data_IF_560308213787
#
_entry.id   IF_560308213787
#
_cell.length_a   1.000
_cell.length_b   1.000
_cell.length_c   1.000
_cell.angle_alpha   90.00
_cell.angle_beta   90.00
_cell.angle_gamma   90.00
#
_symmetry.space_group_name_H-M   'P 1'
#
loop_
_entity.id
_entity.type
_entity.pdbx_description
1 polymer ?
#
# COMPACT_ATOMS: atom_id res chain seq x y z
N UNK A 1 14.86 20.78 -1.44
CA UNK A 1 14.72 19.87 -0.64
C UNK A 1 13.23 19.19 -1.44
N UNK A 2 13.77 17.81 -1.66
CA UNK A 2 13.31 17.03 -2.84
C UNK A 2 12.18 16.36 -2.03
N UNK A 3 11.04 16.84 -2.75
CA UNK A 3 10.07 16.30 -2.30
C UNK A 3 9.46 14.70 -2.47
N UNK A 4 10.95 14.20 -2.26
CA UNK A 4 10.69 12.95 -2.25
C UNK A 4 10.01 12.15 -1.17
N UNK A 5 9.20 11.67 -0.70
CA UNK A 5 8.00 10.59 0.16
C UNK A 5 8.67 9.15 0.47
N UNK A 6 9.18 8.57 -0.98
CA UNK A 6 10.11 6.85 -0.71
C UNK A 6 10.92 6.95 -1.77
N UNK A 7 11.98 6.94 -1.47
CA UNK A 7 13.21 5.90 -2.07
C UNK A 7 13.62 4.65 -2.21
N UNK A 8 13.54 3.79 -3.07
CA UNK A 8 13.88 2.41 -3.26
C UNK A 8 14.81 1.99 -4.29
N UNK A 9 16.37 2.04 -3.95
CA UNK A 9 17.46 2.04 -4.08
C UNK A 9 18.29 0.82 -4.70
N UNK A 10 18.06 0.11 -5.80
CA UNK A 10 18.78 -1.00 -6.16
C UNK A 10 18.53 -2.01 -5.00
N UNK A 11 17.46 -2.05 -4.68
CA UNK A 11 17.29 -3.24 -3.81
C UNK A 11 17.31 -4.67 -4.13
N UNK A 12 18.03 -5.76 -3.48
CA UNK A 12 17.60 -6.95 -3.68
C UNK A 12 17.39 -7.74 -2.41
N UNK A 13 17.17 -8.70 -2.73
CA UNK A 13 16.59 -10.03 -1.60
C UNK A 13 16.01 -11.79 -2.47
N UNK A 14 17.24 -12.03 -1.18
CA UNK A 14 16.94 -13.55 -1.55
C UNK A 14 16.13 -13.97 -0.47
N UNK A 15 15.51 -15.46 -0.60
CA UNK A 15 14.98 -16.44 0.15
C UNK A 15 15.80 -17.98 -0.51
N UNK A 16 16.75 -18.06 0.61
CA UNK A 16 17.48 -19.75 0.01
C UNK A 16 17.73 -19.14 -1.65
N UNK A 17 17.41 -20.30 -2.52
CA UNK A 17 17.87 -19.98 -3.91
C UNK A 17 16.92 -19.17 -4.49
N UNK A 18 15.93 -18.82 -4.18
CA UNK A 18 15.14 -17.80 -4.62
C UNK A 18 15.59 -16.39 -4.57
N UNK A 19 15.57 -16.04 -5.63
CA UNK A 19 15.96 -14.13 -6.08
C UNK A 19 14.58 -13.79 -5.85
N UNK A 20 13.91 -12.81 -5.20
CA UNK A 20 12.55 -12.43 -4.78
C UNK A 20 12.75 -11.21 -5.41
N UNK A 21 13.43 -10.25 -4.89
CA UNK A 21 13.56 -8.79 -5.86
C UNK A 21 14.89 -8.75 -6.44
N UNK A 22 15.15 -8.45 -7.37
CA UNK A 22 16.57 -8.16 -8.40
C UNK A 22 16.92 -6.48 -8.45
N UNK A 23 17.63 -6.28 -7.94
CA UNK A 23 17.86 -4.70 -7.75
C UNK A 23 16.98 -3.90 -8.20
N UNK A 24 15.80 -3.71 -7.86
CA UNK A 24 14.69 -2.85 -7.99
C UNK A 24 14.75 -1.59 -7.19
N UNK A 25 14.67 -0.54 -8.27
CA UNK A 25 14.58 0.70 -7.80
C UNK A 25 13.49 1.33 -8.03
N UNK A 26 12.69 2.43 -7.19
CA UNK A 26 11.56 3.14 -7.65
C UNK A 26 11.48 4.20 -6.63
N UNK A 27 10.89 5.65 -7.15
CA UNK A 27 10.67 6.86 -6.29
C UNK A 27 9.07 7.50 -6.31
N UNK A 28 8.65 7.76 -5.10
CA UNK A 28 7.18 8.25 -4.80
C UNK A 28 8.05 9.61 -4.14
N UNK A 29 7.14 10.68 -4.83
CA UNK A 29 7.04 12.43 -4.62
C UNK A 29 5.41 11.83 -3.49
N UNK A 30 5.62 13.48 -3.31
CA UNK A 30 4.51 13.86 -2.26
C UNK A 30 2.89 14.27 -3.44
N UNK A 31 2.11 13.72 -2.45
CA UNK A 31 0.67 13.64 -3.29
C UNK A 31 0.59 12.84 -4.33
N UNK A 32 1.39 11.45 -4.75
CA UNK A 32 1.64 11.17 -5.87
C UNK A 32 0.73 9.52 -5.58
N UNK A 33 0.14 8.63 -6.15
CA UNK A 33 -0.32 7.33 -6.10
C UNK A 33 0.38 6.47 -7.21
N UNK A 34 1.34 5.54 -6.47
CA UNK A 34 1.77 4.47 -7.33
C UNK A 34 1.37 3.76 -7.15
N UNK A 35 0.62 2.55 -8.73
CA UNK A 35 0.58 1.09 -8.33
C UNK A 35 1.49 0.32 -8.68
N UNK A 36 1.63 -1.09 -7.82
CA UNK A 36 2.50 -1.97 -8.24
C UNK A 36 1.84 -3.04 -8.47
N UNK A 37 2.14 -3.50 -9.83
CA UNK A 37 1.26 -4.77 -10.83
C UNK A 37 2.10 -5.60 -10.92
N UNK A 38 1.77 -7.44 -11.10
CA UNK A 38 2.42 -8.19 -11.44
C UNK A 38 1.78 -9.42 -10.85
N UNK A 39 2.12 -10.80 -12.10
CA UNK A 39 1.91 -11.66 -11.41
C UNK A 39 1.47 -12.03 -9.93
N UNK A 40 1.20 -13.10 -9.66
CA UNK A 40 1.54 -13.86 -7.91
C UNK A 40 2.79 -14.40 -7.99
N UNK A 41 3.82 -14.18 -7.34
CA UNK A 41 5.01 -14.23 -7.36
C UNK A 41 5.88 -13.37 -7.72
N UNK A 42 5.14 -12.46 -8.10
CA UNK A 42 6.47 -11.31 -9.06
C UNK A 42 7.11 -10.56 -8.16
N UNK A 43 7.09 -10.77 -6.79
CA UNK A 43 7.71 -10.06 -5.69
C UNK A 43 7.43 -8.83 -5.32
N UNK A 44 6.22 -8.34 -5.82
CA UNK A 44 5.18 -7.23 -5.21
C UNK A 44 5.59 -7.08 -3.32
N UNK A 45 4.37 -8.38 -2.79
CA UNK A 45 4.63 -8.28 -1.01
C UNK A 45 6.20 -8.51 -0.12
N UNK A 46 6.89 -8.77 -1.39
CA UNK A 46 8.17 -9.04 -0.97
C UNK A 46 8.89 -7.74 -0.85
N UNK A 47 8.51 -6.49 -1.62
CA UNK A 47 9.02 -5.26 -1.93
C UNK A 47 8.12 -4.39 -1.25
N UNK A 48 6.83 -4.50 -0.71
CA UNK A 48 5.73 -3.92 -0.01
C UNK A 48 6.76 -4.04 1.31
N UNK A 49 6.72 -4.99 1.80
CA UNK A 49 7.28 -5.89 3.16
C UNK A 49 8.92 -5.12 3.73
N UNK A 50 9.60 -5.10 2.42
CA UNK A 50 10.94 -4.37 2.13
C UNK A 50 11.05 -2.95 2.68
N UNK A 51 9.81 -2.15 2.03
CA UNK A 51 9.31 -1.16 2.03
C UNK A 51 8.74 -0.12 3.62
N UNK A 52 8.31 -1.36 4.10
CA UNK A 52 7.63 -0.95 5.67
C UNK A 52 8.64 -1.41 6.96
N UNK A 53 9.77 -1.96 6.13
CA UNK A 53 10.43 -2.69 7.14
C UNK A 53 10.36 -3.86 8.14
N UNK A 54 9.31 -4.44 7.48
CA UNK A 54 8.91 -5.77 8.18
C UNK A 54 10.27 -6.98 7.26
N UNK A 55 10.73 -6.69 6.29
CA UNK A 55 11.60 -7.36 6.00
C UNK A 55 13.13 -6.21 5.57
N UNK A 56 14.13 -7.53 5.81
CA UNK A 56 15.26 -6.20 5.62
C UNK A 56 15.95 -6.85 3.66
N UNK A 57 15.88 -5.81 3.41
CA UNK A 57 17.13 -6.12 2.02
C UNK A 57 18.42 -6.87 2.43
N UNK A 58 18.86 -7.45 0.97
CA UNK A 58 20.23 -8.36 1.26
C UNK A 58 21.64 -6.93 0.77
N UNK A 59 20.80 -6.19 -0.32
CA UNK A 59 21.40 -5.09 -0.76
C UNK A 59 20.67 -3.94 -1.16
N UNK A 60 21.39 -2.90 -1.41
CA UNK A 60 20.17 -1.36 -1.65
C UNK A 60 19.88 -0.64 -0.49
N UNK A 61 19.22 0.21 -0.30
CA UNK A 61 18.35 0.46 0.86
C UNK A 61 17.03 0.90 0.27
N UNK A 62 16.29 1.32 1.54
CA UNK A 62 14.89 2.55 1.62
C UNK A 62 14.93 3.56 2.51
N UNK A 63 14.45 4.81 1.87
CA UNK A 63 14.47 6.17 2.51
C UNK A 63 12.86 6.19 2.62
N UNK A 64 12.21 6.71 3.38
CA UNK A 64 10.73 7.09 4.09
C UNK A 64 11.24 8.51 4.65
N UNK A 65 10.48 9.32 3.89
CA UNK A 65 10.56 10.96 4.17
C UNK A 65 12.36 11.33 4.60
N UNK A 66 13.04 11.17 3.09
CA UNK A 66 14.66 11.39 3.62
C UNK A 66 15.25 10.09 4.65
N UNK A 67 14.68 9.52 5.80
CA UNK A 67 14.82 8.82 6.62
C UNK A 67 14.99 7.14 5.94
N UNK A 68 16.43 6.89 6.17
CA UNK A 68 17.02 5.43 5.68
C UNK A 68 16.30 4.27 6.76
N UNK A 69 16.16 3.61 6.40
CA UNK A 69 14.92 2.47 7.63
C UNK A 69 15.64 1.48 7.90
N UNK A 70 16.78 1.31 7.38
CA UNK A 70 17.76 0.31 7.96
C UNK A 70 18.53 1.08 9.66
N UNK A 71 18.43 2.57 9.49
CA UNK A 71 19.46 3.23 10.42
C UNK A 71 18.52 3.71 11.36
N UNK A 72 17.21 4.45 10.93
CA UNK A 72 16.28 5.20 11.59
C UNK A 72 14.93 4.55 11.54
N UNK A 73 15.27 3.00 11.55
CA UNK A 73 13.48 1.85 11.26
C UNK A 73 12.61 2.61 12.68
N UNK A 74 13.05 3.40 13.26
CA UNK A 74 11.73 4.00 14.54
C UNK A 74 10.89 5.16 13.59
N UNK A 75 11.77 6.19 13.24
CA UNK A 75 11.23 7.31 12.88
C UNK A 75 11.13 7.38 11.31
N UNK A 76 11.87 6.32 10.52
CA UNK A 76 11.04 6.40 9.38
C UNK A 76 9.40 5.42 9.46
N UNK A 77 9.68 4.51 10.16
CA UNK A 77 8.19 3.72 10.29
C UNK A 77 6.54 4.94 10.83
N UNK A 78 7.42 5.85 11.67
CA UNK A 78 6.19 6.92 12.25
C UNK A 78 5.44 7.63 10.80
N UNK A 79 6.27 7.40 9.66
CA UNK A 79 5.60 8.10 8.72
C UNK A 79 5.17 7.09 7.63
N UNK A 80 4.81 5.88 8.53
CA UNK A 80 3.99 5.04 7.22
C UNK A 80 2.80 4.34 7.88
N UNK A 81 1.81 4.42 7.25
CA UNK A 81 0.32 4.08 6.95
C UNK A 81 0.61 2.57 6.45
N UNK A 82 0.76 0.89 7.25
CA UNK A 82 0.77 -0.35 5.94
C UNK A 82 -0.90 -1.57 6.15
N UNK A 83 -1.52 -1.25 5.12
CA UNK A 83 -2.51 -2.43 4.95
C UNK A 83 -1.91 -3.77 4.52
N UNK A 84 -1.64 -4.72 5.08
CA UNK A 84 -0.75 -6.22 4.03
C UNK A 84 -1.67 -7.09 3.92
N UNK A 85 -1.45 -7.58 2.99
CA UNK A 85 -2.40 -8.72 1.60
C UNK A 85 -3.43 -9.72 3.72
N UNK A 86 -2.76 -10.14 4.22
CA UNK A 86 -3.19 -10.85 4.71
C UNK A 86 -3.43 -10.17 6.19
N UNK A 87 -4.31 -10.42 6.60
CA UNK A 87 -4.14 -9.72 7.91
C UNK A 87 -4.22 -10.08 9.39
N UNK A 88 -3.66 -10.16 10.21
CA UNK A 88 -3.22 -10.68 11.89
C UNK A 88 -3.44 -9.39 12.71
N UNK A 89 -4.90 -9.65 13.40
CA UNK A 89 -5.17 -8.86 14.05
C UNK A 89 -5.15 -9.43 15.49
N UNK A 90 -5.39 -8.77 16.56
CA UNK A 90 -6.00 -9.12 18.06
C UNK A 90 -7.03 -9.59 17.94
N UNK A 91 -7.66 -10.62 17.92
CA UNK A 91 -9.09 -11.59 18.06
C UNK A 91 -9.52 -11.45 19.80
N UNK A 92 -8.62 -10.56 20.46
CA UNK A 92 -9.43 -10.52 22.17
C UNK A 92 -9.91 -8.95 21.94
N UNK A 93 -9.29 -8.28 21.38
CA UNK A 93 -9.46 -7.01 21.46
C UNK A 93 -10.60 -6.01 20.63
N UNK A 94 -11.78 -5.33 20.75
CA UNK A 94 -12.53 -4.82 20.35
C UNK A 94 -11.82 -4.33 19.12
N UNK A 95 -12.82 -3.62 18.02
CA UNK A 95 -12.36 -2.81 17.07
C UNK A 95 -11.74 -1.74 17.99
N UNK A 96 -12.72 -0.96 18.59
CA UNK A 96 -12.38 0.45 19.11
C UNK A 96 -11.02 0.48 19.77
N UNK A 97 -10.50 -0.90 21.12
CA UNK A 97 -9.44 -0.91 21.71
C UNK A 97 -8.51 -1.74 20.74
N UNK A 98 -8.20 -1.76 19.89
CA UNK A 98 -7.50 -1.87 18.01
C UNK A 98 -7.22 -0.54 17.87
N UNK A 99 -8.21 -0.03 17.26
CA UNK A 99 -7.98 1.41 16.62
C UNK A 99 -7.14 2.49 18.00
N UNK A 100 -7.72 2.29 19.13
CA UNK A 100 -6.84 2.69 19.90
C UNK A 100 -5.54 2.74 20.19
N UNK A 101 -5.14 1.08 20.66
CA UNK A 101 -3.94 0.71 20.48
C UNK A 101 -2.94 1.33 19.28
N UNK A 102 -3.68 1.00 18.45
CA UNK A 102 -2.60 1.77 16.61
C UNK A 102 -2.86 3.09 16.94
N UNK A 103 -3.15 4.13 17.41
CA UNK A 103 -3.37 5.60 17.89
C UNK A 103 -2.41 5.44 18.80
N UNK A 104 -2.09 5.15 19.69
CA UNK A 104 -1.31 5.16 20.49
C UNK A 104 0.63 4.57 20.51
N UNK A 105 0.46 3.72 19.74
CA UNK A 105 1.92 3.64 19.12
C UNK A 105 2.12 3.94 17.64
N UNK A 106 1.55 5.12 16.96
CA UNK A 106 1.33 6.14 15.76
C UNK A 106 1.64 7.26 16.56
N UNK A 107 1.63 7.62 17.69
CA UNK A 107 1.52 8.86 18.42
C UNK A 107 0.26 10.02 17.85
N UNK A 108 -0.28 9.46 17.53
CA UNK A 108 -1.69 9.71 16.56
C UNK A 108 -2.45 10.38 17.89
N UNK A 109 -3.53 11.46 17.12
CA UNK A 109 -4.61 11.59 18.10
C UNK A 109 -5.82 11.07 18.01
N UNK A 110 -6.10 10.54 19.31
CA UNK A 110 -7.36 9.65 19.17
C UNK A 110 -8.79 10.41 18.86
N UNK A 111 -8.68 11.72 18.52
CA UNK A 111 -10.05 12.16 17.91
C UNK A 111 -10.54 11.95 16.56
N UNK A 112 -9.03 11.31 15.44
CA UNK A 112 -9.04 10.56 14.47
C UNK A 112 -9.72 9.08 14.59
N UNK A 113 -10.33 8.70 15.38
CA UNK A 113 -10.65 7.73 15.33
C UNK A 113 -12.06 7.44 14.85
N UNK A 114 -12.67 8.23 15.35
CA UNK A 114 -14.18 8.32 15.15
C UNK A 114 -14.51 8.79 13.57
N UNK A 115 -13.56 9.92 12.91
CA UNK A 115 -13.59 9.39 11.50
C UNK A 115 -13.43 8.22 11.10
N UNK A 116 -12.14 7.77 10.99
CA UNK A 116 -11.61 6.05 10.34
C UNK A 116 -13.07 5.45 10.86
N UNK A 117 -13.93 5.28 11.68
CA UNK A 117 -15.07 4.33 12.58
C UNK A 117 -16.17 4.70 11.26
N UNK A 118 -16.43 5.48 11.60
CA UNK A 118 -17.58 6.44 10.55
C UNK A 118 -17.26 5.66 9.29
N UNK A 119 -15.71 6.60 8.66
CA UNK A 119 -16.23 6.38 7.39
C UNK A 119 -16.17 4.42 7.06
N UNK A 120 -15.42 3.67 7.74
CA UNK A 120 -15.14 2.55 7.21
C UNK A 120 -16.68 2.10 7.85
N UNK A 121 -17.71 2.60 8.22
CA UNK A 121 -18.57 1.99 8.57
C UNK A 121 -19.23 0.42 9.89
N UNK A 122 -17.67 0.84 10.70
CA UNK A 122 -17.60 0.13 11.69
C UNK A 122 -18.51 0.48 12.67
N UNK A 123 -19.14 1.34 12.79
CA UNK A 123 -19.77 2.03 14.45
C UNK A 123 -20.51 1.28 14.89
N UNK A 124 -21.22 0.16 14.58
CA UNK A 124 -22.14 -0.87 14.66
C UNK A 124 -21.56 -1.51 15.34
N UNK A 125 -19.98 -1.65 15.06
CA UNK A 125 -19.21 -3.33 15.48
C UNK A 125 -18.26 -2.99 16.47
N UNK A 126 -17.65 -1.39 16.60
CA UNK A 126 -16.35 -1.04 17.38
C UNK A 126 -16.34 -1.92 18.35
N UNK A 127 -17.71 -2.03 19.31
CA UNK A 127 -17.22 -2.53 20.67
C UNK A 127 -17.46 -4.24 20.66
N UNK A 128 -17.47 -4.38 19.62
CA UNK A 128 -17.35 -6.27 19.44
C UNK A 128 -15.87 -6.62 19.14
N UNK A 129 -15.43 -7.79 19.75
CA UNK A 129 -14.44 -8.40 19.31
C UNK A 129 -14.50 -8.44 18.77
N UNK A 130 -12.63 -8.31 17.77
CA UNK A 130 -11.94 -8.87 16.40
C UNK A 130 -12.26 -9.77 15.87
N UNK A 131 -12.25 -11.27 16.94
CA UNK A 131 -11.98 -12.43 16.40
C UNK A 131 -13.44 -12.93 16.01
N UNK A 132 -14.67 -12.14 16.34
CA UNK A 132 -15.99 -12.46 15.66
C UNK A 132 -16.03 -11.99 14.41
N UNK A 133 -15.28 -10.76 13.94
CA UNK A 133 -15.42 -10.11 12.62
C UNK A 133 -15.27 -11.06 11.44
N UNK A 134 -16.15 -10.63 10.49
CA UNK A 134 -16.31 -10.70 9.18
C UNK A 134 -15.03 -10.70 8.44
N UNK A 135 -14.68 -11.54 7.14
CA UNK A 135 -13.35 -10.94 6.71
C UNK A 135 -13.60 -9.48 6.34
N UNK A 136 -15.00 -8.86 5.46
CA UNK A 136 -14.88 -7.54 4.58
C UNK A 136 -15.09 -6.70 6.25
N UNK A 137 -15.28 -7.20 7.33
CA UNK A 137 -15.04 -6.05 8.88
C UNK A 137 -13.71 -5.73 9.10
N UNK A 138 -13.05 -6.91 9.26
CA UNK A 138 -11.42 -7.05 9.26
C UNK A 138 -10.57 -6.24 8.22
N UNK A 139 -10.95 -6.46 7.08
CA UNK A 139 -10.47 -5.17 6.22
C UNK A 139 -10.78 -4.43 6.53
N UNK A 140 -11.86 -3.71 6.64
CA UNK A 140 -12.33 -1.84 7.01
C UNK A 140 -11.42 -2.05 8.25
N UNK A 141 -11.42 -2.41 9.36
CA UNK A 141 -10.35 -2.17 10.24
C UNK A 141 -9.24 -2.06 9.86
N UNK A 142 -8.39 -2.70 9.51
CA UNK A 142 -7.02 -2.72 8.84
C UNK A 142 -6.71 -1.65 8.27
N UNK A 143 -7.89 -1.41 6.97
CA UNK A 143 -7.45 0.21 6.12
C UNK A 143 -7.80 1.39 6.97
N UNK A 144 -8.36 1.43 8.09
CA UNK A 144 -8.92 2.65 9.51
C UNK A 144 -7.44 2.36 10.16
N UNK A 145 -7.35 1.53 10.56
CA UNK A 145 -5.85 1.74 10.80
C UNK A 145 -4.50 1.57 10.13
N UNK A 146 -4.49 1.48 8.72
CA UNK A 146 -3.58 2.02 8.22
C UNK A 146 -3.49 3.72 7.82
N UNK A 147 -4.74 4.08 7.49
CA UNK A 147 -4.89 5.53 7.17
C UNK A 147 -5.32 6.32 8.71
N UNK A 148 -4.91 5.90 10.07
CA UNK A 148 -5.13 6.59 11.31
C UNK A 148 -4.10 7.40 11.35
N UNK A 149 -3.88 8.51 11.66
CA UNK A 149 -3.02 9.44 12.20
C UNK A 149 -2.31 10.20 11.00
N UNK A 150 -0.80 10.69 11.03
CA UNK A 150 -0.68 11.74 10.10
C UNK A 150 0.48 11.03 9.28
N UNK A 151 0.72 9.46 9.17
CA UNK A 151 1.61 8.72 8.06
C UNK A 151 1.41 9.69 6.99
N UNK A 152 2.35 9.62 6.20
CA UNK A 152 2.65 10.79 4.98
C UNK A 152 3.06 9.36 3.90
N UNK A 153 3.27 8.14 4.32
CA UNK A 153 3.52 7.48 3.26
C UNK A 153 1.61 6.14 3.70
N UNK A 154 1.35 5.90 2.58
CA UNK A 154 0.37 4.70 2.80
C UNK A 154 0.36 3.51 2.06
N UNK A 155 0.79 2.15 2.09
CA UNK A 155 1.10 1.55 1.95
C UNK A 155 0.18 0.03 1.83
N UNK A 156 -0.70 -0.09 0.79
CA UNK A 156 -1.73 -0.47 0.74
C UNK A 156 -1.76 -2.09 -0.57
N UNK A 157 -1.45 -3.26 0.37
CA UNK A 157 -1.59 -4.59 -0.09
C UNK A 157 -2.87 -5.26 -0.55
N UNK A 158 -3.13 -5.48 -1.66
CA UNK A 158 -4.71 -6.31 -1.92
C UNK A 158 -5.71 -5.36 -1.34
N UNK A 159 -6.41 -4.06 -0.96
CA UNK A 159 -7.12 -3.33 -0.19
C UNK A 159 -8.24 -3.96 -0.31
N UNK A 160 -8.57 -4.35 -2.20
CA UNK A 160 -9.88 -4.60 -2.59
C UNK A 160 -10.59 -5.67 -2.02
N UNK A 161 -9.69 -6.77 -1.50
CA UNK A 161 -9.61 -8.13 -1.35
C UNK A 161 -11.26 -8.10 0.13
N UNK A 162 -12.59 -8.80 -0.29
CA UNK A 162 -13.47 -8.90 0.79
C UNK A 162 -14.00 -7.55 1.21
N UNK A 163 -14.52 -6.13 0.16
CA UNK A 163 -14.95 -5.32 0.11
C UNK A 163 -15.77 -4.97 -0.56
N UNK A 164 -16.77 -4.65 -0.22
CA UNK A 164 -17.93 -5.19 -1.58
C UNK A 164 -17.94 -3.69 -2.20
N UNK A 165 -18.96 -3.40 -3.65
CA UNK A 165 -18.88 -2.61 -4.27
C UNK A 165 -19.06 -1.11 -4.13
N UNK A 166 -19.34 -0.57 -3.01
CA UNK A 166 -19.80 0.93 -2.42
C UNK A 166 -18.31 1.24 -1.58
N UNK A 167 -17.93 0.13 -0.71
CA UNK A 167 -16.72 0.49 -0.25
C UNK A 167 -15.31 0.43 -0.93
N UNK A 168 -15.55 -0.61 -2.23
CA UNK A 168 -14.81 -0.16 -3.40
C UNK A 168 -14.49 1.30 -3.61
N UNK A 169 -15.48 1.64 -3.94
CA UNK A 169 -15.69 3.43 -4.46
C UNK A 169 -15.88 4.00 -3.93
N UNK A 170 -16.11 4.03 -2.03
CA UNK A 170 -15.63 4.75 -0.96
C UNK A 170 -14.21 5.20 -0.71
N UNK A 171 -13.10 4.10 -0.81
CA UNK A 171 -12.14 3.51 -0.75
C UNK A 171 -10.97 4.16 -2.00
N UNK A 172 -11.72 4.28 -3.26
CA UNK A 172 -11.10 5.14 -4.51
C UNK A 172 -10.57 6.68 -4.12
N UNK A 173 -12.29 7.07 -3.70
CA UNK A 173 -12.54 8.24 -3.51
C UNK A 173 -11.71 8.90 -2.05
N UNK A 174 -11.30 8.09 -1.10
CA UNK A 174 -10.12 8.23 0.00
C UNK A 174 -9.17 8.39 -0.45
N UNK A 175 -8.80 7.60 -1.02
CA UNK A 175 -7.20 7.62 -2.24
C UNK A 175 -6.90 8.97 -2.50
N UNK A 176 -7.87 9.56 -3.50
CA UNK A 176 -7.99 10.84 -3.88
C UNK A 176 -8.12 11.62 -3.21
N UNK A 177 -8.91 11.67 -1.90
CA UNK A 177 -8.83 12.87 -0.56
C UNK A 177 -7.09 12.67 -0.03
N UNK A 178 -6.75 11.55 0.16
CA UNK A 178 -5.78 11.42 1.00
C UNK A 178 -4.54 12.07 -0.30
N UNK A 179 -4.01 11.67 -1.22
CA UNK A 179 -3.40 12.19 -2.52
C UNK A 179 -3.54 13.96 -2.29
N UNK A 180 -4.33 14.29 -2.42
CA UNK A 180 -4.83 15.88 -2.36
C UNK A 180 -4.30 16.25 -1.30
N UNK A 181 -4.20 15.55 0.54
CA UNK A 181 -3.87 16.28 1.08
C UNK A 181 -2.60 15.97 1.60
N UNK A 182 -1.90 15.64 -0.09
CA UNK A 182 -0.21 15.87 0.03
C UNK A 182 0.04 14.80 0.56
N UNK A 183 -0.72 13.48 0.94
CA UNK A 183 0.33 12.25 1.45
C UNK A 183 0.57 11.15 -0.01
N UNK A 184 1.82 10.14 -0.09
CA UNK A 184 2.37 9.62 -1.05
C UNK A 184 1.51 7.93 -0.27
N UNK A 185 1.13 7.68 -1.54
CA UNK A 185 0.28 6.47 -2.00
C UNK A 185 0.97 5.23 -2.56
N UNK A 186 0.99 3.69 -2.09
CA UNK A 186 1.58 2.90 -2.92
C UNK A 186 0.36 2.03 -2.55
N UNK A 187 -0.36 1.24 -3.96
CA UNK A 187 -1.10 0.79 -4.16
C UNK A 187 -0.69 -0.86 -4.63
N UNK A 188 -0.23 -1.92 -4.01
CA UNK A 188 -0.50 -3.44 -5.03
C UNK A 188 -1.79 -3.80 -4.99
N UNK A 189 -2.18 -3.95 -6.28
CA UNK A 189 -3.79 -4.54 -6.65
C UNK A 189 -3.68 -5.37 -8.06
N UNK A 190 -4.50 -6.38 -7.97
CA UNK A 190 -4.52 -7.22 -9.14
C UNK A 190 -5.84 -6.92 -10.21
N UNK A 191 -6.89 -6.05 -9.41
CA UNK A 191 -8.20 -5.11 -10.39
C UNK A 191 -7.49 -4.13 -11.06
N UNK A 192 -6.94 -4.38 -12.38
CA UNK A 192 -6.42 -3.46 -13.32
C UNK A 192 -6.94 -2.46 -13.64
N UNK A 193 -8.96 -2.52 -13.28
CA UNK A 193 -9.80 -1.10 -13.73
C UNK A 193 -9.16 -0.37 -12.36
N UNK A 194 -9.31 -0.41 -11.17
CA UNK A 194 -8.86 0.29 -10.03
C UNK A 194 -7.77 1.06 -9.82
N UNK A 195 -6.92 0.21 -10.68
CA UNK A 195 -4.98 0.43 -10.84
C UNK A 195 -5.39 1.74 -11.98
N UNK A 196 -5.73 1.58 -12.70
CA UNK A 196 -5.76 2.23 -13.78
C UNK A 196 -6.42 3.70 -13.37
N UNK A 197 -7.47 3.98 -12.67
CA UNK A 197 -8.21 5.10 -12.04
C UNK A 197 -7.82 5.91 -11.14
N UNK A 198 -7.19 5.62 -10.06
CA UNK A 198 -6.19 5.72 -9.00
C UNK A 198 -4.51 6.16 -9.03
N UNK A 199 -3.81 5.67 -9.86
CA UNK A 199 -2.47 6.02 -10.43
C UNK A 199 -1.99 6.83 -11.13
N UNK A 200 -1.22 7.44 -10.58
CA UNK A 200 -0.43 8.47 -11.16
C UNK A 200 0.47 7.88 -11.88
N UNK A 201 1.43 7.08 -11.25
CA UNK A 201 2.23 6.10 -12.19
C UNK A 201 2.04 4.27 -11.41
N UNK A 202 2.30 3.74 -12.71
CA UNK A 202 2.33 2.15 -12.21
C UNK A 202 3.58 1.61 -12.72
N UNK A 203 3.72 0.92 -11.68
CA UNK A 203 5.35 -0.23 -12.03
C UNK A 203 5.12 -1.20 -12.16
N UNK A 204 5.34 -2.42 -13.28
CA UNK A 204 5.30 -3.71 -13.82
C UNK A 204 6.09 -4.71 -13.13
N UNK A 205 5.93 -5.62 -12.21
CA UNK A 205 6.73 -6.39 -11.86
C UNK A 205 6.89 -7.96 -12.28
N UNK A 206 7.86 -8.65 -12.75
CA UNK A 206 7.86 -9.51 -13.40
C UNK A 206 8.83 -10.40 -12.91
N UNK A 207 8.96 -11.42 -12.03
CA UNK A 207 10.28 -12.24 -11.31
C UNK A 207 11.20 -11.57 -10.97
N UNK A 208 10.74 -11.07 -9.52
CA UNK A 208 11.36 -9.94 -9.18
C UNK A 208 12.28 -8.61 -9.61
N UNK A 209 11.56 -8.26 -10.99
CA UNK A 209 12.18 -7.62 -11.56
C UNK A 209 10.88 -6.34 -11.94
N UNK A 210 11.48 -4.92 -11.90
CA UNK A 210 10.42 -3.94 -12.55
C UNK A 210 10.70 -3.85 -14.13
N UNK A 211 9.54 -4.14 -14.89
CA UNK A 211 9.99 -4.36 -15.89
C UNK A 211 9.92 -3.42 -17.10
N UNK A 212 8.65 -2.07 -16.16
CA UNK A 212 8.22 -0.98 -17.02
C UNK A 212 7.05 0.13 -16.00
N UNK A 213 7.65 0.48 -16.15
CA UNK A 213 6.79 1.90 -15.21
C UNK A 213 6.51 3.41 -15.75
N UNK A 214 5.32 4.54 -15.31
CA UNK A 214 5.07 5.34 -16.50
C UNK A 214 3.83 5.34 -15.62
N UNK A 215 3.24 6.47 -16.06
CA UNK A 215 1.34 6.65 -16.13
C UNK A 215 0.77 5.65 -16.92
N UNK A 216 -0.34 5.30 -16.77
CA UNK A 216 -1.63 4.33 -17.36
C UNK A 216 -1.53 4.80 -18.81
N UNK A 217 -1.41 5.69 -19.25
CA UNK A 217 -1.18 6.42 -20.74
C UNK A 217 0.20 5.69 -21.81
N UNK A 218 1.02 6.36 -21.19
CA UNK A 218 2.07 5.91 -21.48
C UNK A 218 3.00 4.33 -21.49
N UNK A 219 2.19 3.87 -20.36
CA UNK A 219 2.48 2.49 -20.74
C UNK A 219 1.45 1.95 -22.18
N UNK A 220 0.46 2.66 -22.06
CA UNK A 220 -0.64 2.42 -23.61
C UNK A 220 0.27 2.58 -24.44
N UNK A 221 0.83 3.71 -24.79
CA UNK A 221 1.69 3.88 -25.78
C UNK A 221 2.91 2.86 -26.12
N UNK A 222 3.79 2.65 -25.00
CA UNK A 222 4.66 1.59 -25.04
C UNK A 222 4.42 0.53 -25.69
N UNK A 223 2.87 -0.22 -24.81
CA UNK A 223 2.48 -1.15 -25.51
C UNK A 223 1.50 -1.54 -26.99
N UNK A 224 1.56 -0.15 -27.62
CA UNK A 224 1.04 0.30 -29.11
C UNK A 224 -0.13 -0.22 -28.72
N UNK A 225 -1.14 -0.28 -27.33
CA UNK A 225 -2.34 -0.71 -27.16
C UNK A 225 -3.40 0.23 -26.65
N UNK A 226 -3.42 1.98 -27.11
CA UNK A 226 -4.12 2.61 -26.88
C UNK A 226 -5.66 2.74 -26.45
N UNK A 227 -6.32 1.99 -27.11
CA UNK A 227 -7.96 1.87 -26.80
C UNK A 227 -8.18 0.81 -26.24
N UNK A 228 -7.16 -0.84 -26.36
CA UNK A 228 -7.07 -1.55 -25.20
C UNK A 228 -7.40 -1.36 -23.87
N UNK A 229 -8.46 -2.20 -23.08
CA UNK A 229 -8.55 -2.50 -22.06
C UNK A 229 -6.95 -2.52 -21.30
N UNK A 230 -7.04 -1.85 -19.73
CA UNK A 230 -5.91 -1.55 -19.36
C UNK A 230 -5.15 -3.17 -18.55
N UNK A 231 -6.26 -3.76 -18.66
CA UNK A 231 -5.28 -4.81 -18.02
C UNK A 231 -5.05 -5.91 -19.19
N UNK A 232 -5.59 -5.67 -20.88
CA UNK A 232 -4.41 -6.18 -22.19
C UNK A 232 -3.47 -5.73 -22.07
N UNK A 233 -2.79 -4.63 -21.47
CA UNK A 233 -2.14 -3.75 -21.63
C UNK A 233 -1.07 -4.37 -20.48
N UNK A 234 -1.45 -4.86 -19.12
CA UNK A 234 -0.90 -5.25 -17.95
C UNK A 234 -0.56 -6.67 -18.29
N UNK A 235 -1.35 -7.37 -19.29
CA UNK A 235 -0.81 -9.02 -19.77
C UNK A 235 0.13 -8.66 -20.58
N UNK A 236 0.78 -7.39 -21.59
CA UNK A 236 1.30 -7.67 -22.56
C UNK A 236 3.00 -7.28 -21.90
N UNK A 237 3.11 -7.20 -20.77
CA UNK A 237 4.13 -6.62 -20.22
C UNK A 237 5.22 -7.70 -19.14
N UNK A 238 3.92 -8.38 -18.40
CA UNK A 238 3.49 -9.83 -17.61
C UNK A 238 3.58 -10.67 -18.09
N UNK A 239 3.59 -11.17 -19.32
CA UNK A 239 4.07 -12.25 -19.96
C UNK A 239 5.29 -12.44 -20.64
#
# INVERSE_FOLDING_TARGET
MSDLMVAIETVTKRYGDILAIDAVSLSLGRGEVYSLVGANGAGKSTLLRILVGIAEPDSGRVLICGEDLANRSVTARRHLGYLPEELILYDRLTGLEYLELVAGLKEADPSGISEEVDFFELSRFQQKLVGGYSLGMRKKLGLAAAMLGKAQVIVLDEPLNGLDVEMMRKLRHRIDSERNNGRALIVASHVMSFVERISDRVGVMRAGKMVVEGPPSELRAIARMNDAPFEDVFFHFAA
#
